data_IF_726377270659
#
_entry.id   IF_726377270659
#
_cell.length_a   1.000
_cell.length_b   1.000
_cell.length_c   1.000
_cell.angle_alpha   90.00
_cell.angle_beta   90.00
_cell.angle_gamma   90.00
#
_symmetry.space_group_name_H-M   'P 1'
#
loop_
_entity.id
_entity.type
_entity.pdbx_description
1 polymer ?
#
# COMPACT_ATOMS: atom_id res chain seq x y z
N UNK A 1 19.12 -4.38 -8.28
CA UNK A 1 18.09 -3.45 -7.62
C UNK A 1 18.93 -2.72 -6.31
N UNK A 2 18.76 -1.07 -6.39
CA UNK A 2 19.93 -0.55 -5.19
C UNK A 2 18.99 -0.83 -3.92
N UNK A 3 20.13 -1.26 -2.96
CA UNK A 3 19.44 -0.99 -1.62
C UNK A 3 19.37 -0.05 -0.54
N UNK A 4 18.50 1.00 -1.39
CA UNK A 4 18.30 2.06 -0.86
C UNK A 4 16.49 1.69 -0.36
N UNK A 5 16.55 2.06 1.14
CA UNK A 5 15.15 2.02 1.38
C UNK A 5 13.93 2.69 0.92
N UNK A 6 12.92 1.62 0.74
CA UNK A 6 11.76 2.42 0.38
C UNK A 6 10.25 2.30 1.57
N UNK A 7 9.82 3.19 1.52
CA UNK A 7 8.93 4.16 2.49
C UNK A 7 7.51 3.02 2.21
N UNK A 8 7.42 2.55 1.27
CA UNK A 8 6.04 1.93 1.09
C UNK A 8 6.59 0.08 1.14
N UNK A 9 7.56 0.02 1.63
CA UNK A 9 8.34 -1.54 1.54
C UNK A 9 8.66 -1.96 3.38
N UNK A 10 8.53 -2.73 3.70
CA UNK A 10 8.72 -3.55 4.71
C UNK A 10 10.03 -4.38 4.77
N UNK A 11 10.76 -4.21 5.52
CA UNK A 11 12.33 -4.79 5.30
C UNK A 11 11.95 -5.94 5.84
N UNK A 12 12.74 -7.00 4.96
CA UNK A 12 12.26 -7.97 4.77
C UNK A 12 10.96 -9.23 4.26
N UNK A 13 10.72 -8.39 3.59
CA UNK A 13 9.17 -8.75 2.73
C UNK A 13 9.13 -8.10 1.50
N UNK A 14 8.46 -8.70 0.62
CA UNK A 14 8.26 -8.21 -0.86
C UNK A 14 8.00 -7.23 -1.09
N UNK A 15 7.99 -6.39 -2.13
CA UNK A 15 7.15 -4.79 -2.49
C UNK A 15 6.06 -5.38 -2.58
N UNK A 16 4.85 -4.29 -1.98
CA UNK A 16 3.45 -4.19 -2.70
C UNK A 16 3.30 -4.33 -3.93
N UNK A 17 3.77 -4.09 -5.34
CA UNK A 17 4.21 -4.26 -6.53
C UNK A 17 4.58 -5.56 -7.00
N UNK A 18 4.83 -6.21 -5.90
CA UNK A 18 5.44 -7.84 -6.23
C UNK A 18 3.95 -8.80 -5.68
N UNK A 19 3.29 -8.64 -4.75
CA UNK A 19 2.19 -9.22 -3.98
C UNK A 19 1.48 -9.66 -5.35
N UNK A 20 1.12 -11.07 -5.38
CA UNK A 20 0.56 -11.88 -6.55
C UNK A 20 -0.77 -11.75 -6.12
N UNK A 21 -1.54 -12.18 -5.31
CA UNK A 21 -2.73 -12.60 -4.70
C UNK A 21 -2.95 -11.67 -3.75
N UNK A 22 -4.20 -11.06 -3.97
CA UNK A 22 -4.92 -10.37 -2.80
C UNK A 22 -5.74 -10.98 -1.89
N UNK A 23 -6.16 -10.48 -0.42
CA UNK A 23 -6.38 -11.02 0.34
C UNK A 23 -7.75 -9.98 1.09
N UNK A 24 -8.99 -10.49 1.33
CA UNK A 24 -9.97 -10.14 1.98
C UNK A 24 -10.51 -8.83 1.83
N UNK A 25 -10.22 -8.10 0.52
CA UNK A 25 -10.82 -6.84 -0.18
C UNK A 25 -11.22 -6.83 -1.04
N UNK A 26 -12.52 -7.98 -1.01
CA UNK A 26 -13.46 -8.17 -2.46
C UNK A 26 -14.38 -7.19 -2.02
N UNK A 27 -15.10 -6.43 -1.25
CA UNK A 27 -15.91 -5.33 -1.78
C UNK A 27 -15.30 -4.56 -2.48
N UNK A 28 -13.92 -3.57 -1.99
CA UNK A 28 -12.89 -2.81 -2.33
C UNK A 28 -13.07 -3.23 -4.11
N UNK A 29 -12.27 -4.44 -4.38
CA UNK A 29 -12.75 -4.40 -5.86
C UNK A 29 -13.56 -4.78 -6.51
N UNK A 30 -14.67 -4.99 -5.94
CA UNK A 30 -15.93 -5.18 -6.33
C UNK A 30 -16.18 -3.77 -6.88
N UNK A 31 -16.53 -2.65 -6.26
CA UNK A 31 -16.66 -1.37 -5.96
C UNK A 31 -15.64 -0.68 -7.51
N UNK A 32 -14.52 -1.03 -7.46
CA UNK A 32 -13.69 -0.33 -8.13
C UNK A 32 -14.31 -1.24 -9.78
N UNK A 33 -14.72 -2.64 -9.93
CA UNK A 33 -14.86 -3.46 -11.20
C UNK A 33 -16.33 -2.75 -11.59
N UNK A 34 -17.11 -2.39 -10.92
CA UNK A 34 -18.73 -1.76 -10.98
C UNK A 34 -18.51 -0.53 -11.59
N UNK A 35 -17.29 0.48 -10.86
CA UNK A 35 -16.70 1.63 -11.76
C UNK A 35 -16.81 1.44 -13.00
N UNK A 36 -15.99 0.88 -13.31
CA UNK A 36 -14.71 0.56 -14.60
C UNK A 36 -15.53 -0.11 -15.43
N UNK A 37 -16.97 -1.22 -15.30
CA UNK A 37 -17.85 -1.33 -16.10
C UNK A 37 -18.89 -0.90 -16.90
N UNK A 38 -19.45 0.27 -15.77
CA UNK A 38 -20.38 1.05 -15.76
C UNK A 38 -19.59 2.53 -16.28
N UNK A 39 -18.37 2.37 -17.08
CA UNK A 39 -17.68 3.79 -17.52
C UNK A 39 -18.27 5.01 -16.55
N UNK A 40 -17.39 4.61 -15.30
CA UNK A 40 -17.96 5.75 -14.07
C UNK A 40 -17.04 5.75 -13.36
N UNK A 41 -15.02 5.40 -14.16
CA UNK A 41 -14.35 5.68 -13.16
C UNK A 41 -14.06 6.94 -12.71
N UNK A 42 -14.01 6.88 -11.67
CA UNK A 42 -13.77 8.20 -10.73
C UNK A 42 -12.13 8.34 -10.62
N UNK A 43 -11.71 9.80 -11.19
CA UNK A 43 -10.55 10.50 -11.23
C UNK A 43 -9.70 9.94 -9.76
N UNK A 44 -10.53 10.22 -8.73
CA UNK A 44 -9.66 9.72 -7.77
C UNK A 44 -10.27 8.85 -6.23
N UNK A 45 -9.68 8.04 -6.40
CA UNK A 45 -9.81 7.15 -4.93
C UNK A 45 -9.17 6.83 -3.82
N UNK A 46 -9.94 7.26 -2.39
CA UNK A 46 -8.76 7.48 -1.62
C UNK A 46 -8.97 5.80 -0.68
N UNK A 47 -8.00 4.86 -0.52
CA UNK A 47 -8.05 3.51 0.31
C UNK A 47 -7.55 4.22 1.62
N UNK A 48 -8.77 3.82 2.38
CA UNK A 48 -8.81 3.78 3.60
C UNK A 48 -8.99 2.50 4.68
N UNK A 49 -8.02 2.60 5.79
CA UNK A 49 -7.80 1.69 6.73
C UNK A 49 -6.52 1.54 7.40
N UNK A 50 -6.43 0.66 8.56
CA UNK A 50 -5.41 0.27 9.50
C UNK A 50 -3.91 0.45 8.30
N UNK A 51 -2.55 0.57 8.94
CA UNK A 51 -1.83 0.36 8.21
C UNK A 51 -1.42 -1.20 8.20
N UNK A 52 -0.97 -1.59 7.19
CA UNK A 52 -0.45 -2.97 7.32
C UNK A 52 -1.15 -4.22 6.44
N UNK A 53 -2.54 -3.28 6.61
CA UNK A 53 -3.85 -4.57 6.17
C UNK A 53 -3.91 -4.92 4.36
N UNK A 54 -2.57 -4.26 3.47
CA UNK A 54 -2.60 -4.45 2.23
C UNK A 54 -2.92 -3.27 0.93
N UNK A 55 -3.43 -2.40 1.68
CA UNK A 55 -4.20 -0.89 0.91
C UNK A 55 -2.73 -1.21 -0.15
N UNK A 56 -2.00 -0.88 -0.27
CA UNK A 56 -1.08 -0.64 -1.51
C UNK A 56 -0.61 -1.79 -1.93
N UNK A 57 -0.36 -3.00 -2.05
CA UNK A 57 -1.01 -4.27 -2.42
C UNK A 57 -2.23 -3.90 -3.54
N UNK A 58 -3.49 -3.32 -2.64
CA UNK A 58 -4.86 -2.97 -3.30
C UNK A 58 -4.40 -2.13 -4.67
N UNK A 59 -3.83 -0.83 -4.50
CA UNK A 59 -3.49 0.24 -5.10
C UNK A 59 -2.60 0.03 -6.55
N UNK A 60 -2.02 -1.26 -6.45
CA UNK A 60 -0.78 -1.76 -7.25
C UNK A 60 -1.72 -2.68 -8.21
N UNK A 61 -2.49 -3.40 -7.76
CA UNK A 61 -3.41 -4.25 -8.37
C UNK A 61 -4.39 -3.38 -9.05
N UNK A 62 -4.53 -2.64 -8.95
CA UNK A 62 -5.89 -1.09 -9.35
C UNK A 62 -5.19 -0.92 -10.45
N UNK A 63 -3.87 -1.04 -9.88
CA UNK A 63 -3.27 0.68 -11.72
C UNK A 63 -2.44 -0.93 -12.38
N UNK A 64 -2.51 -1.83 -11.97
CA UNK A 64 -1.77 -2.99 -12.90
C UNK A 64 -3.25 -2.91 -13.61
N UNK A 65 -4.31 -3.43 -13.09
CA UNK A 65 -5.60 -3.71 -13.98
C UNK A 65 -6.11 -2.73 -14.83
N UNK A 66 -5.94 -1.05 -14.56
CA UNK A 66 -6.72 -0.20 -15.46
C UNK A 66 -5.08 0.08 -16.35
N UNK A 67 -4.26 -0.06 -16.30
CA UNK A 67 -3.02 0.27 -17.44
C UNK A 67 -2.89 -1.45 -18.26
N UNK A 68 -3.70 -2.02 -17.74
CA UNK A 68 -4.06 -3.05 -19.18
C UNK A 68 -5.25 -3.48 -19.67
N UNK A 69 -6.61 -3.36 -19.08
CA UNK A 69 -7.60 -3.07 -19.14
C UNK A 69 -7.99 -1.96 -20.52
N UNK A 70 -8.44 -2.70 -21.43
CA UNK A 70 -8.92 -2.04 -22.35
C UNK A 70 -10.32 -1.39 -22.43
N UNK A 71 -10.02 -0.29 -22.66
CA UNK A 71 -11.62 1.12 -22.49
C UNK A 71 -12.71 0.64 -22.66
N UNK A 72 -14.00 0.21 -21.91
CA UNK A 72 -15.10 0.41 -22.93
C UNK A 72 -15.59 0.41 -24.16
N UNK A 73 -15.50 0.24 -25.30
CA UNK A 73 -16.13 0.48 -26.44
C UNK A 73 -15.07 0.86 -27.68
N UNK A 74 -14.06 0.50 -27.61
CA UNK A 74 -13.12 0.94 -28.55
C UNK A 74 -12.48 -0.79 -29.63
N UNK A 75 -13.54 -1.81 -29.34
CA UNK A 75 -13.15 -2.90 -30.00
C UNK A 75 -13.90 -3.10 -31.42
N UNK A 76 -13.20 -2.90 -32.61
CA UNK A 76 -13.80 -2.87 -34.04
C UNK A 76 -14.63 -4.62 -33.74
N UNK A 77 -14.59 -5.34 -32.77
CA UNK A 77 -15.40 -6.78 -32.55
C UNK A 77 -16.71 -6.53 -32.12
N UNK A 78 -16.89 -5.39 -31.33
CA UNK A 78 -17.86 -5.56 -30.55
C UNK A 78 -17.74 -5.15 -29.01
N UNK A 79 -18.69 -5.07 -27.59
CA UNK A 79 -18.46 -4.74 -26.59
C UNK A 79 -17.15 -6.20 -25.62
N UNK A 80 -16.65 -5.38 -25.12
CA UNK A 80 -15.70 -6.80 -24.33
C UNK A 80 -16.50 -7.26 -23.48
N UNK A 81 -16.81 -8.39 -23.13
CA UNK A 81 -17.42 -8.67 -21.64
C UNK A 81 -16.89 -8.09 -20.30
N UNK A 82 -17.87 -7.87 -19.34
CA UNK A 82 -17.48 -6.88 -18.44
C UNK A 82 -16.45 -7.52 -17.30
N UNK A 83 -15.51 -6.62 -16.67
CA UNK A 83 -14.14 -7.62 -16.07
C UNK A 83 -15.05 -8.09 -14.46
N UNK A 84 -14.44 -9.00 -14.56
CA UNK A 84 -15.22 -9.64 -13.31
C UNK A 84 -13.75 -9.87 -12.31
N UNK A 85 -12.66 -9.48 -12.47
CA UNK A 85 -11.72 -9.43 -11.20
C UNK A 85 -10.56 -8.76 -11.83
N UNK A 86 -9.47 -7.91 -10.86
CA UNK A 86 -8.69 -7.26 -11.10
C UNK A 86 -7.30 -8.03 -11.01
N UNK A 87 -7.62 -8.88 -11.35
CA UNK A 87 -6.46 -9.79 -11.18
C UNK A 87 -5.51 -9.64 -12.62
N UNK A 88 -4.35 -9.06 -12.43
CA UNK A 88 -3.65 -9.61 -13.71
C UNK A 88 -2.28 -10.20 -13.66
N UNK A 89 -2.19 -11.49 -14.40
CA UNK A 89 -0.55 -12.12 -14.35
C UNK A 89 0.35 -11.26 -14.19
N UNK A 90 1.02 -11.96 -13.40
CA UNK A 90 2.19 -11.29 -13.34
C UNK A 90 3.22 -11.44 -14.36
N UNK A 91 3.14 -12.15 -15.52
CA UNK A 91 3.89 -12.42 -16.65
C UNK A 91 3.83 -11.35 -18.17
N UNK A 92 2.22 -10.46 -17.45
CA UNK A 92 1.87 -9.72 -18.59
C UNK A 92 2.91 -8.57 -18.73
N UNK A 93 3.18 -7.97 -19.78
CA UNK A 93 4.40 -6.76 -20.26
C UNK A 93 4.36 -5.10 -18.99
N UNK A 94 2.82 -5.12 -19.17
CA UNK A 94 3.15 -4.35 -17.65
C UNK A 94 2.81 -4.30 -16.31
N UNK A 95 2.34 -5.23 -15.65
CA UNK A 95 2.74 -6.11 -14.96
C UNK A 95 4.33 -6.55 -14.33
N UNK A 96 4.94 -6.76 -15.11
CA UNK A 96 6.85 -6.95 -15.41
C UNK A 96 7.39 -5.32 -15.34
N UNK A 97 6.77 -4.32 -16.23
CA UNK A 97 7.34 -3.20 -15.95
C UNK A 97 7.26 -2.84 -14.95
N UNK A 98 6.08 -2.91 -13.68
CA UNK A 98 5.00 -2.06 -12.69
C UNK A 98 6.53 -2.85 -11.67
N UNK A 99 6.91 -3.70 -11.82
CA UNK A 99 7.53 -4.28 -10.79
C UNK A 99 9.11 -4.34 -10.76
N UNK A 100 9.83 -3.88 -12.49
CA UNK A 100 10.90 -3.16 -12.44
C UNK A 100 11.23 -1.57 -12.14
N UNK A 101 10.25 -0.41 -11.95
CA UNK A 101 9.39 0.68 -11.41
C UNK A 101 9.57 1.53 -13.24
N UNK A 102 9.90 0.89 -14.10
CA UNK A 102 9.96 1.43 -15.14
C UNK A 102 8.62 1.56 -16.03
N UNK A 103 7.23 1.34 -15.54
CA UNK A 103 6.02 1.58 -16.47
C UNK A 103 5.67 3.31 -16.69
N UNK A 104 5.88 3.55 -17.51
CA UNK A 104 5.43 5.02 -18.35
C UNK A 104 4.02 5.63 -17.83
N UNK A 105 2.97 4.61 -17.88
CA UNK A 105 1.84 4.64 -17.18
C UNK A 105 1.42 4.78 -15.49
N UNK A 106 2.31 4.61 -15.08
CA UNK A 106 2.34 4.40 -13.94
C UNK A 106 3.36 5.50 -12.78
N UNK A 107 2.76 6.56 -12.05
CA UNK A 107 3.60 7.65 -10.85
C UNK A 107 3.47 7.23 -9.65
N UNK A 108 4.28 6.92 -8.63
CA UNK A 108 4.29 6.47 -7.27
C UNK A 108 4.70 7.89 -6.87
N UNK A 109 4.00 8.74 -5.82
CA UNK A 109 4.55 9.94 -4.84
C UNK A 109 4.78 8.76 -3.56
N UNK A 110 5.93 8.90 -2.83
CA UNK A 110 6.45 8.57 -1.64
C UNK A 110 7.23 9.26 -0.93
N UNK A 111 7.57 8.85 0.67
CA UNK A 111 8.57 9.55 0.78
C UNK A 111 10.06 9.46 0.23
N UNK A 112 10.85 10.31 -0.26
CA UNK A 112 11.77 9.90 -0.55
C UNK A 112 13.31 10.20 -0.08
N UNK A 113 14.38 9.37 -0.49
CA UNK A 113 15.33 9.59 0.53
C UNK A 113 16.39 10.29 0.06
N UNK A 114 16.60 10.80 1.15
CA UNK A 114 17.71 12.00 1.10
C UNK A 114 18.52 11.33 0.94
N UNK A 115 19.43 11.92 -0.42
CA UNK A 115 20.63 11.89 -0.93
C UNK A 115 21.89 12.16 0.06
N UNK A 116 22.17 12.92 0.99
CA UNK A 116 22.98 13.15 1.65
C UNK A 116 22.89 12.04 2.75
N UNK A 117 21.96 11.93 3.47
CA UNK A 117 21.74 10.72 4.61
C UNK A 117 21.52 9.26 4.29
N UNK A 118 20.91 8.95 3.44
CA UNK A 118 21.15 7.60 2.65
C UNK A 118 19.14 7.28 3.73
N UNK A 119 18.74 8.20 3.93
CA UNK A 119 17.46 7.89 5.34
C UNK A 119 16.60 8.41 4.48
N UNK A 120 15.36 7.61 4.58
CA UNK A 120 13.73 8.63 4.24
C UNK A 120 13.65 9.72 5.16
N UNK A 121 13.18 10.57 4.19
CA UNK A 121 12.59 11.61 4.61
C UNK A 121 11.21 11.41 5.59
N UNK A 122 11.36 12.52 6.40
CA UNK A 122 10.36 12.49 7.49
C UNK A 122 8.47 12.44 6.74
N UNK A 123 8.68 13.15 5.22
CA UNK A 123 7.54 13.95 4.44
C UNK A 123 7.69 13.48 3.17
N UNK A 124 6.43 13.81 2.53
CA UNK A 124 6.84 14.17 0.90
C UNK A 124 6.73 15.30 0.89
N UNK A 125 7.55 15.61 0.08
CA UNK A 125 7.97 16.91 -0.23
C UNK A 125 6.86 17.44 -1.38
N UNK A 126 6.62 19.32 -1.46
CA UNK A 126 5.93 19.29 -2.77
C UNK A 126 6.91 19.36 -4.01
N UNK A 127 8.03 19.10 -4.06
CA UNK A 127 8.86 18.98 -5.06
C UNK A 127 8.18 17.68 -5.75
N UNK A 128 8.37 16.50 -4.94
CA UNK A 128 8.02 15.32 -5.13
C UNK A 128 6.44 14.94 -5.97
N UNK A 129 5.37 16.26 -5.46
CA UNK A 129 4.16 16.13 -6.40
C UNK A 129 4.20 17.13 -7.38
N UNK A 130 5.22 17.80 -7.85
CA UNK A 130 5.41 18.92 -8.90
C UNK A 130 5.86 18.17 -9.79
N UNK A 131 6.60 16.70 -9.80
CA UNK A 131 6.63 15.88 -10.74
C UNK A 131 5.88 15.26 -11.81
N UNK A 132 4.41 15.32 -10.70
CA UNK A 132 3.00 14.82 -12.03
C UNK A 132 2.57 15.79 -12.76
N UNK A 133 3.40 17.31 -12.58
CA UNK A 133 3.10 17.62 -13.94
C UNK A 133 4.03 17.22 -15.58
N UNK A 134 5.23 16.84 -14.75
CA UNK A 134 6.17 16.02 -15.78
C UNK A 134 5.19 15.15 -16.35
N UNK A 135 5.47 14.14 -15.75
CA UNK A 135 4.31 12.79 -15.42
C UNK A 135 2.70 12.64 -16.53
N UNK A 136 2.07 13.63 -16.33
CA UNK A 136 1.10 14.25 -17.29
C UNK A 136 1.34 14.97 -18.46
N UNK A 137 2.31 15.50 -18.67
CA UNK A 137 3.03 15.97 -20.24
C UNK A 137 3.80 14.93 -20.78
N UNK A 138 4.19 13.99 -20.73
CA UNK A 138 4.61 13.02 -21.39
C UNK A 138 3.77 12.30 -22.20
N UNK A 139 3.86 11.61 -23.44
CA UNK A 139 2.33 10.82 -24.08
C UNK A 139 2.41 9.67 -22.72
N UNK A 140 1.10 9.06 -22.87
CA UNK A 140 0.83 7.99 -22.63
C UNK A 140 1.19 6.44 -23.39
N UNK A 141 1.69 5.96 -22.35
CA UNK A 141 1.81 4.70 -23.15
C UNK A 141 0.07 3.17 -23.30
N UNK A 142 0.80 2.53 -23.94
CA UNK A 142 0.09 1.24 -23.60
C UNK A 142 -2.03 2.03 -24.27
N UNK A 143 -2.50 1.99 -23.52
CA UNK A 143 -3.87 2.15 -23.57
C UNK A 143 -4.20 3.80 -23.40
N UNK A 144 -3.81 4.62 -23.26
CA UNK A 144 -3.57 6.19 -23.25
C UNK A 144 -3.82 6.04 -21.27
N UNK A 145 -4.03 5.66 -20.38
CA UNK A 145 -4.30 5.63 -19.18
C UNK A 145 -2.82 5.89 -18.10
N UNK A 146 -3.27 7.07 -17.72
CA UNK A 146 -2.61 7.29 -16.86
C UNK A 146 -2.67 7.23 -14.74
N UNK A 147 -2.07 6.59 -13.87
CA UNK A 147 -2.53 6.46 -12.51
C UNK A 147 -1.15 6.52 -12.04
N UNK A 148 -2.11 7.35 -10.75
CA UNK A 148 -0.61 7.94 -9.85
C UNK A 148 -1.21 7.08 -8.15
N UNK A 149 -0.48 6.87 -8.02
CA UNK A 149 -0.27 5.86 -6.20
C UNK A 149 0.20 6.74 -5.90
N UNK A 150 -0.47 7.30 -4.32
CA UNK A 150 0.04 8.00 -3.28
C UNK A 150 0.21 7.24 -2.18
N UNK A 151 1.39 6.88 -1.66
CA UNK A 151 1.34 5.95 -0.53
C UNK A 151 2.39 6.61 0.58
N UNK A 152 2.54 7.48 1.45
CA UNK A 152 0.47 7.58 2.26
C UNK A 152 0.47 8.84 2.00
N UNK A 153 -0.71 9.54 1.81
CA UNK A 153 -1.28 10.90 1.89
C UNK A 153 -1.26 11.35 2.99
N UNK A 154 -0.84 10.67 4.05
CA UNK A 154 -0.65 11.08 5.31
C UNK A 154 0.18 11.41 5.91
N UNK A 155 1.20 11.34 5.32
CA UNK A 155 2.80 11.92 5.06
C UNK A 155 3.13 13.38 4.56
N UNK A 156 2.15 13.69 3.46
CA UNK A 156 2.57 14.79 2.74
C UNK A 156 2.39 15.99 3.73
N UNK A 157 3.06 17.05 3.45
CA UNK A 157 3.26 18.68 4.33
C UNK A 157 1.86 19.12 3.59
N UNK A 158 2.12 20.33 3.89
CA UNK A 158 0.98 21.25 3.81
C UNK A 158 1.27 21.52 2.48
N UNK A 159 2.45 21.62 1.87
CA UNK A 159 2.59 22.28 0.32
C UNK A 159 2.87 21.63 -0.33
N UNK A 160 2.77 19.73 -0.18
CA UNK A 160 2.35 19.22 -0.68
C UNK A 160 1.03 18.81 -1.18
N UNK A 161 0.43 18.85 -0.38
CA UNK A 161 -1.45 18.14 -0.28
C UNK A 161 -1.50 19.34 -0.88
N UNK A 162 -1.74 21.17 -1.24
CA UNK A 162 -2.08 21.71 -1.25
C UNK A 162 -2.01 21.86 -2.90
N UNK A 163 -0.52 21.05 -3.51
CA UNK A 163 -0.25 21.46 -4.81
C UNK A 163 -0.99 20.07 -5.35
N UNK A 164 -1.02 18.48 -4.75
CA UNK A 164 -2.09 17.91 -4.74
C UNK A 164 -3.37 18.33 -4.90
N UNK A 165 -3.99 19.33 -4.44
CA UNK A 165 -5.22 19.39 -4.83
C UNK A 165 -5.78 20.06 -6.00
N UNK A 166 -4.98 20.54 -6.95
CA UNK A 166 -4.83 21.21 -8.27
C UNK A 166 -5.02 20.18 -9.35
N UNK A 167 -4.36 18.98 -8.66
CA UNK A 167 -4.40 18.11 -9.84
C UNK A 167 -5.87 16.84 -9.63
N UNK A 168 -6.45 17.01 -8.29
CA UNK A 168 -7.46 17.15 -7.85
C UNK A 168 -8.76 17.73 -8.26
N UNK A 169 -8.88 18.51 -9.12
CA UNK A 169 -9.43 20.01 -9.33
C UNK A 169 -10.00 19.84 -10.24
N UNK A 170 -8.53 19.60 -10.97
CA UNK A 170 -8.19 19.52 -12.70
C UNK A 170 -7.70 18.45 -13.35
N UNK A 171 -8.47 17.11 -13.16
CA UNK A 171 -7.69 16.24 -13.53
C UNK A 171 -7.44 15.97 -14.85
N UNK A 172 -6.30 15.13 -15.37
CA UNK A 172 -5.84 14.85 -16.53
C UNK A 172 -6.99 14.06 -17.05
N UNK A 173 -7.28 14.16 -18.49
CA UNK A 173 -8.48 12.93 -18.99
C UNK A 173 -7.28 11.91 -18.68
N UNK A 174 -8.27 10.30 -18.44
CA UNK A 174 -7.65 9.35 -18.12
C UNK A 174 -6.80 9.18 -17.07
N UNK A 175 -6.57 10.03 -15.89
CA UNK A 175 -5.56 10.04 -15.16
C UNK A 175 -6.88 9.49 -14.17
N UNK A 176 -6.04 8.24 -13.33
CA UNK A 176 -6.74 7.95 -11.88
C UNK A 176 -6.07 8.07 -10.65
N UNK A 177 -5.91 8.55 -9.91
CA UNK A 177 -5.21 8.49 -8.43
C UNK A 177 -5.81 7.57 -7.57
N UNK A 178 -4.98 7.14 -6.48
CA UNK A 178 -4.83 5.81 -5.77
C UNK A 178 -4.29 6.91 -4.67
N UNK A 179 -4.83 6.92 -3.49
CA UNK A 179 -4.39 7.94 -2.30
C UNK A 179 -4.53 6.48 -1.17
N UNK A 180 -3.29 6.62 -1.08
CA UNK A 180 -3.86 5.72 0.28
C UNK A 180 -3.65 5.96 2.08
N UNK A 181 -4.32 6.42 2.61
CA UNK A 181 -4.58 6.87 3.46
C UNK A 181 -4.92 5.83 5.14
N UNK A 182 -3.94 5.91 6.14
CA UNK A 182 -4.01 5.12 7.48
C UNK A 182 -4.81 6.18 8.67
N UNK A 183 -5.34 7.00 8.14
CA UNK A 183 -5.48 8.44 9.43
C UNK A 183 -6.25 9.12 7.99
N UNK A 184 -7.35 8.99 7.97
CA UNK A 184 -8.50 9.79 7.24
C UNK A 184 -9.06 10.82 7.66
N UNK A 185 -8.95 10.93 8.85
CA UNK A 185 -9.64 11.87 9.60
C UNK A 185 -8.24 13.32 9.89
N UNK A 186 -6.93 13.36 9.56
CA UNK A 186 -6.34 13.84 9.07
C UNK A 186 -5.90 14.56 7.79
N UNK A 187 -6.81 14.13 6.94
CA UNK A 187 -6.83 14.30 5.70
C UNK A 187 -7.77 15.64 5.29
N UNK A 188 -6.86 16.78 4.55
CA UNK A 188 -7.74 17.71 4.39
C UNK A 188 -9.11 17.62 4.16
N UNK A 189 -10.18 18.20 4.17
CA UNK A 189 -11.79 18.09 4.01
C UNK A 189 -11.84 18.01 2.65
N UNK A 190 -10.90 19.28 1.90
CA UNK A 190 -10.82 19.65 0.22
C UNK A 190 -10.19 18.63 -0.25
N UNK A 191 -9.23 17.61 0.22
CA UNK A 191 -9.11 16.66 -0.75
C UNK A 191 -9.87 15.87 -0.33
N UNK A 192 -10.64 15.00 0.33
CA UNK A 192 -11.49 14.08 1.07
C UNK A 192 -12.88 14.60 0.21
N UNK A 193 -13.57 15.55 0.05
CA UNK A 193 -14.75 16.18 -0.96
C UNK A 193 -14.41 15.82 -2.31
N UNK A 194 -13.45 15.72 -2.98
CA UNK A 194 -12.62 15.18 -4.09
C UNK A 194 -12.42 13.94 -4.45
N UNK A 195 -12.62 13.07 -3.48
CA UNK A 195 -12.41 11.36 -3.64
C UNK A 195 -13.44 10.78 -3.44
N UNK A 196 -13.64 9.57 -4.23
CA UNK A 196 -14.41 8.64 -3.92
C UNK A 196 -13.51 7.26 -2.63
N UNK A 197 -13.92 7.36 -1.63
CA UNK A 197 -13.93 6.29 -0.85
C UNK A 197 -13.48 4.89 -1.32
N UNK A 198 -12.49 4.30 -0.94
CA UNK A 198 -12.36 2.88 -0.84
C UNK A 198 -12.31 2.29 0.77
N UNK A 199 -13.10 2.14 1.48
CA UNK A 199 -12.58 1.23 2.78
C UNK A 199 -12.54 0.22 2.81
N UNK A 200 -10.79 -0.22 3.18
CA UNK A 200 -10.46 -1.54 3.26
C UNK A 200 -10.86 -2.38 4.86
N UNK A 201 -11.01 -3.27 5.14
CA UNK A 201 -11.28 -4.00 6.56
C UNK A 201 -9.81 -4.56 7.18
N UNK A 202 -9.80 -4.36 8.23
CA UNK A 202 -8.95 -5.45 8.69
C UNK A 202 -9.16 -6.91 8.00
N UNK A 203 -8.04 -7.71 7.72
CA UNK A 203 -8.18 -9.22 6.85
C UNK A 203 -8.85 -10.20 8.15
N UNK A 204 -9.48 -11.20 7.67
CA UNK A 204 -9.90 -12.14 8.64
C UNK A 204 -8.90 -13.02 9.06
N UNK A 205 -8.92 -13.72 10.04
CA UNK A 205 -7.97 -14.66 10.65
C UNK A 205 -7.39 -15.74 9.33
N UNK A 206 -8.12 -16.19 8.46
CA UNK A 206 -7.68 -16.68 7.05
C UNK A 206 -6.87 -16.12 6.13
N UNK A 207 -7.77 -14.99 5.83
CA UNK A 207 -6.99 -14.04 4.90
C UNK A 207 -5.75 -13.80 5.33
N UNK A 208 -5.75 -13.33 6.64
CA UNK A 208 -4.26 -12.79 7.29
C UNK A 208 -3.29 -14.13 7.40
N UNK A 209 -3.83 -15.56 7.21
CA UNK A 209 -3.09 -16.81 6.99
C UNK A 209 -2.16 -16.53 5.93
N UNK A 210 -3.13 -16.75 5.01
CA UNK A 210 -2.88 -16.41 3.56
C UNK A 210 -1.79 -15.45 2.81
N UNK A 211 -2.37 -14.25 3.37
CA UNK A 211 -1.60 -13.39 2.88
C UNK A 211 -0.20 -13.22 3.90
N UNK A 212 0.14 -13.79 4.97
CA UNK A 212 1.49 -14.01 5.77
C UNK A 212 1.85 -15.06 4.79
N UNK A 213 1.62 -16.13 4.23
CA UNK A 213 2.01 -17.45 3.88
C UNK A 213 2.56 -17.05 2.53
N UNK A 214 1.74 -16.57 1.80
CA UNK A 214 2.55 -15.13 0.55
C UNK A 214 3.43 -14.39 0.80
N UNK A 215 3.71 -13.97 2.15
CA UNK A 215 4.46 -12.82 2.36
C UNK A 215 5.83 -13.52 2.82
N UNK A 216 6.00 -14.60 3.47
CA UNK A 216 7.36 -15.24 4.24
C UNK A 216 6.96 -16.56 4.20
N UNK A 217 7.10 -16.95 3.08
CA UNK A 217 6.61 -18.63 2.67
C UNK A 217 7.08 -19.55 3.61
N UNK A 218 8.37 -19.36 3.59
CA UNK A 218 9.58 -20.38 4.82
C UNK A 218 9.06 -20.53 6.21
N UNK A 219 7.93 -19.19 6.90
CA UNK A 219 7.84 -19.23 7.96
C UNK A 219 6.98 -19.82 8.05
N UNK A 220 6.58 -20.33 9.37
CA UNK A 220 5.22 -21.38 9.78
C UNK A 220 4.36 -19.81 10.72
N UNK A 221 3.33 -19.88 10.13
CA UNK A 221 2.49 -18.89 10.68
C UNK A 221 1.92 -19.03 12.72
N UNK A 222 2.38 -18.63 13.52
CA UNK A 222 2.31 -18.39 15.07
C UNK A 222 0.92 -18.15 14.80
N UNK A 223 -0.28 -18.93 15.57
CA UNK A 223 -1.42 -18.93 15.78
C UNK A 223 -1.57 -17.36 16.47
N UNK A 224 -0.46 -16.81 17.60
CA UNK A 224 -0.36 -16.21 18.20
C UNK A 224 -0.55 -14.49 17.95
N UNK A 225 -0.24 -14.41 16.37
CA UNK A 225 -0.68 -13.40 15.17
C UNK A 225 -1.62 -13.48 15.16
N UNK A 226 -2.62 -14.07 15.24
CA UNK A 226 -3.70 -13.54 14.65
C UNK A 226 -4.28 -12.49 15.90
N UNK A 227 -4.36 -12.32 16.74
CA UNK A 227 -4.66 -11.97 17.87
C UNK A 227 -3.66 -10.54 18.29
N UNK A 228 -2.59 -10.50 17.91
CA UNK A 228 -1.38 -9.32 17.89
C UNK A 228 -1.43 -8.12 16.45
N UNK A 229 -1.66 -9.31 15.47
CA UNK A 229 -1.56 -7.82 14.68
C UNK A 229 -3.08 -7.65 13.79
N UNK A 230 -3.92 -7.83 15.13
CA UNK A 230 -5.46 -7.32 14.65
C UNK A 230 -5.97 -7.61 13.09
N UNK A 231 -5.61 -8.18 12.40
CA UNK A 231 -5.94 -8.19 10.86
C UNK A 231 -4.76 -7.55 9.95
N UNK A 232 -3.40 -6.95 10.42
CA UNK A 232 -3.00 -6.48 9.56
C UNK A 232 -1.90 -7.39 9.46
N UNK A 233 -1.71 -8.05 8.06
CA UNK A 233 -0.39 -9.28 7.48
C UNK A 233 0.67 -8.41 7.42
N UNK A 234 0.92 -6.81 7.35
CA UNK A 234 2.19 -6.41 7.49
C UNK A 234 2.93 -6.28 8.95
N UNK A 235 1.64 -5.78 10.00
CA UNK A 235 2.00 -6.37 11.43
C UNK A 235 2.84 -7.67 11.55
N UNK A 236 2.03 -8.43 11.13
CA UNK A 236 1.87 -10.01 11.66
C UNK A 236 3.25 -10.61 11.12
N UNK A 237 3.63 -10.01 9.81
CA UNK A 237 5.18 -10.36 9.39
C UNK A 237 6.36 -9.62 10.39
N UNK A 238 6.33 -8.41 10.75
CA UNK A 238 7.23 -7.32 10.96
C UNK A 238 7.15 -8.01 12.59
N UNK A 239 5.99 -8.46 13.27
CA UNK A 239 5.97 -9.33 14.60
C UNK A 239 6.77 -10.56 14.30
N UNK A 240 6.80 -11.89 13.62
CA UNK A 240 7.36 -12.49 12.76
C UNK A 240 8.74 -12.76 12.67
N UNK A 241 9.03 -11.32 12.10
CA UNK A 241 10.72 -11.37 11.40
C UNK A 241 12.08 -10.69 12.85
N UNK A 242 10.54 -9.84 13.91
CA UNK A 242 11.28 -9.51 15.14
C UNK A 242 11.32 -10.23 16.09
N UNK A 243 10.69 -11.43 16.44
CA UNK A 243 10.27 -12.34 17.71
C UNK A 243 9.48 -11.89 18.48
N UNK A 244 8.78 -10.78 17.74
CA UNK A 244 7.54 -10.13 18.92
C UNK A 244 6.79 -11.07 19.53
N UNK A 245 6.28 -12.09 19.23
CA UNK A 245 5.50 -13.08 19.75
C UNK A 245 6.01 -13.59 20.92
N UNK A 246 7.40 -13.78 20.81
CA UNK A 246 7.95 -14.51 22.04
C UNK A 246 8.30 -12.86 23.08
N UNK A 247 8.80 -11.82 22.69
CA UNK A 247 9.08 -10.94 22.91
C UNK A 247 7.56 -10.00 24.08
N UNK A 248 6.26 -10.57 23.40
CA UNK A 248 5.08 -9.98 24.11
C UNK A 248 4.68 -11.21 25.10
N UNK A 249 4.67 -12.38 24.92
CA UNK A 249 5.21 -13.43 25.87
C UNK A 249 5.63 -13.42 26.76
N UNK A 250 6.98 -12.83 27.32
CA UNK A 250 8.10 -12.47 28.23
C UNK A 250 6.97 -11.42 28.57
N UNK A 251 6.39 -10.28 28.42
CA UNK A 251 6.41 -8.96 29.08
C UNK A 251 4.74 -9.94 29.54
N UNK A 252 3.87 -10.72 29.52
CA UNK A 252 2.69 -11.52 29.64
C UNK A 252 3.21 -12.21 30.84
N UNK A 253 4.19 -12.81 30.66
CA UNK A 253 4.84 -13.78 31.94
C UNK A 253 5.05 -12.99 33.21
N UNK A 254 5.76 -11.66 32.46
CA UNK A 254 6.56 -10.77 33.97
C UNK A 254 5.31 -10.22 34.59
N UNK A 255 4.26 -9.82 33.69
CA UNK A 255 3.14 -9.31 34.12
C UNK A 255 2.38 -10.00 35.32
N UNK A 256 2.32 -11.34 34.76
CA UNK A 256 1.58 -12.69 35.91
C UNK A 256 2.28 -12.53 36.98
N UNK A 257 3.04 -12.38 36.97
CA UNK A 257 4.50 -12.76 38.33
C UNK A 257 4.31 -11.13 39.58
N UNK A 258 3.61 -10.49 39.07
CA UNK A 258 2.82 -9.23 39.63
C UNK A 258 2.37 -9.74 41.63
N UNK A 259 2.47 -9.15 42.71
CA UNK A 259 3.44 -7.71 42.47
C UNK A 259 4.92 -8.37 43.17
N UNK A 260 5.34 -9.48 42.76
CA UNK A 260 6.64 -10.21 43.07
C UNK A 260 7.50 -10.58 41.91
N UNK A 261 8.09 -8.91 41.19
CA UNK A 261 8.61 -8.66 39.94
C UNK A 261 9.48 -9.76 39.80
N UNK A 262 10.46 -10.26 38.76
CA UNK A 262 11.18 -11.00 38.41
C UNK A 262 12.29 -9.87 37.87
N UNK A 263 13.04 -9.07 38.41
CA UNK A 263 14.05 -8.04 37.89
C UNK A 263 15.13 -8.77 36.83
N UNK A 264 15.20 -10.02 36.91
CA UNK A 264 16.61 -10.09 36.16
C UNK A 264 15.85 -10.85 34.98
N UNK A 265 14.42 -11.19 34.66
CA UNK A 265 14.18 -11.67 33.62
C UNK A 265 13.73 -10.31 33.48
N UNK A 266 13.26 -9.11 33.84
CA UNK A 266 12.97 -7.82 32.96
C UNK A 266 14.33 -7.08 32.45
N UNK A 267 15.40 -7.17 33.30
CA UNK A 267 16.38 -6.42 32.80
C UNK A 267 17.03 -7.79 31.32
N UNK A 268 16.73 -8.81 31.30
CA UNK A 268 17.34 -9.23 30.06
C UNK A 268 16.48 -9.26 28.99
N UNK A 269 14.73 -8.77 29.24
CA UNK A 269 13.89 -8.22 28.16
C UNK A 269 14.39 -7.26 27.72
N UNK A 270 14.63 -5.99 28.60
CA UNK A 270 15.03 -4.90 28.06
C UNK A 270 16.34 -5.02 27.50
N UNK A 271 17.34 -5.75 27.81
CA UNK A 271 18.95 -5.88 27.23
C UNK A 271 18.27 -6.45 25.44
N UNK A 272 17.22 -7.22 25.50
CA UNK A 272 17.05 -7.81 24.00
C UNK A 272 16.29 -7.07 23.43
N UNK A 273 15.54 -5.76 23.59
CA UNK A 273 14.72 -5.42 22.75
C UNK A 273 15.67 -4.24 22.54
N UNK A 274 16.59 -3.47 23.59
CA UNK A 274 17.17 -2.30 23.40
C UNK A 274 18.19 -2.44 22.38
N UNK A 275 18.90 -3.13 21.52
CA UNK A 275 19.90 -3.60 21.10
C UNK A 275 18.93 -3.79 19.65
N UNK A 276 17.74 -3.90 19.31
CA UNK A 276 17.07 -3.62 17.85
C UNK A 276 16.51 -2.55 17.63
N UNK A 277 17.24 -1.22 18.05
CA UNK A 277 16.86 -0.12 17.69
C UNK A 277 17.97 0.30 17.08
N UNK A 278 19.54 0.00 17.19
CA UNK A 278 20.01 0.29 16.81
C UNK A 278 20.84 -0.34 15.46
N UNK A 279 20.31 -0.46 14.38
CA UNK A 279 20.26 -1.49 13.29
C UNK A 279 19.37 -0.69 12.11
#
# INVERSE_FOLDING_TARGET
MSDLPQADRIAGLPHPCETELLFGHDAACAQVLEAFNGDRMHHAWMLTGPKGIGKASLAYHIARFLLTAEPAGDSLFGASPPATSLFVPADLPVARRIRAGSEPGLCVLRRPVDEKTGKLKTVIPVDTVRELRRFFSLSAGGNGRRVVIVDCIDEMNANAANALLKVLEEPPQDAVLLLVTHQPSRILPTIRSRCRTLACAPLSPEDLQRAFAQALPEQAFDPGLTALAAGSAGQAAELSLTHGTDTYGAIVSLCHGLPQLDRNALLKLANSTGRATDG
#
